data_IF_829104192316
#
_entry.id   IF_829104192316
#
_cell.length_a   1.000
_cell.length_b   1.000
_cell.length_c   1.000
_cell.angle_alpha   90.00
_cell.angle_beta   90.00
_cell.angle_gamma   90.00
#
_symmetry.space_group_name_H-M   'P 1'
#
loop_
_entity.id
_entity.type
_entity.pdbx_description
1 polymer ?
#
# COMPACT_ATOMS: atom_id res chain seq x y z
N UNK A 1 35.05 -60.05 24.15
CA UNK A 1 34.56 -61.42 24.66
C UNK A 1 34.19 -61.04 26.12
N UNK A 2 32.84 -61.34 26.36
CA UNK A 2 31.87 -61.24 27.32
C UNK A 2 31.19 -60.18 27.38
N UNK A 3 30.08 -59.70 28.13
CA UNK A 3 28.59 -60.51 27.41
C UNK A 3 27.81 -59.46 28.15
N UNK A 4 26.49 -60.19 27.05
CA UNK A 4 24.83 -59.01 27.10
C UNK A 4 24.38 -59.81 28.43
N UNK A 5 23.49 -58.64 29.10
CA UNK A 5 22.13 -59.18 29.61
C UNK A 5 21.48 -57.75 29.56
N UNK A 6 20.68 -57.63 28.75
CA UNK A 6 18.84 -58.20 28.78
C UNK A 6 18.34 -57.86 30.25
N UNK A 7 17.50 -57.51 29.93
CA UNK A 7 16.20 -57.25 30.85
C UNK A 7 15.04 -56.76 30.39
N UNK A 8 13.91 -57.61 30.17
CA UNK A 8 12.59 -57.07 29.47
C UNK A 8 11.10 -56.54 30.66
N UNK A 9 10.90 -56.11 30.27
CA UNK A 9 9.54 -55.89 31.27
C UNK A 9 8.55 -54.93 30.18
N UNK A 10 7.38 -56.17 29.75
CA UNK A 10 6.09 -55.99 29.05
C UNK A 10 5.13 -55.09 30.05
N UNK A 11 4.34 -53.98 29.64
CA UNK A 11 3.24 -54.01 30.14
C UNK A 11 2.32 -53.08 28.68
N UNK A 12 1.15 -53.93 28.35
CA UNK A 12 0.22 -53.71 27.56
C UNK A 12 -1.04 -52.66 28.65
N UNK A 13 -1.13 -51.61 27.81
CA UNK A 13 -2.60 -51.27 28.34
C UNK A 13 -3.06 -50.73 26.43
N UNK A 14 -4.08 -51.48 26.19
CA UNK A 14 -5.17 -51.53 24.84
C UNK A 14 -6.34 -50.69 25.85
N UNK A 15 -6.73 -49.88 24.70
CA UNK A 15 -8.16 -49.14 24.25
C UNK A 15 -8.01 -48.08 23.46
N UNK A 16 -8.96 -47.59 22.59
CA UNK A 16 -9.87 -48.60 21.43
C UNK A 16 -9.87 -47.41 20.50
N UNK A 17 -10.24 -48.44 19.34
CA UNK A 17 -10.64 -47.77 17.70
C UNK A 17 -11.87 -46.94 17.89
N UNK A 18 -11.51 -45.75 17.68
CA UNK A 18 -12.68 -44.75 16.70
C UNK A 18 -12.59 -44.54 15.69
N UNK A 19 -13.60 -45.32 15.07
CA UNK A 19 -14.34 -45.15 13.79
C UNK A 19 -14.70 -44.07 13.26
N UNK A 20 -14.09 -43.20 12.27
CA UNK A 20 -14.53 -42.19 11.89
C UNK A 20 -15.34 -43.07 10.46
N UNK A 21 -16.79 -43.15 10.20
CA UNK A 21 -17.55 -43.49 9.37
C UNK A 21 -17.51 -42.42 8.09
N UNK A 22 -16.92 -42.87 7.22
CA UNK A 22 -17.33 -42.24 5.99
C UNK A 22 -18.34 -42.27 5.00
N UNK A 23 -19.34 -41.32 5.51
CA UNK A 23 -20.74 -41.39 5.07
C UNK A 23 -20.23 -40.97 3.50
N UNK A 24 -20.84 -41.94 2.26
CA UNK A 24 -20.54 -41.74 0.82
C UNK A 24 -22.28 -41.44 0.62
N UNK A 25 -22.36 -39.98 0.60
CA UNK A 25 -23.63 -39.86 0.15
C UNK A 25 -23.79 -39.22 -1.41
N UNK A 26 -23.48 -40.60 -2.34
CA UNK A 26 -24.22 -39.95 -3.82
C UNK A 26 -26.01 -40.31 -3.49
N UNK A 27 -26.05 -39.09 -4.15
CA UNK A 27 -27.31 -38.65 -4.49
C UNK A 27 -27.48 -37.83 -5.92
N UNK A 28 -27.69 -38.60 -6.85
CA UNK A 28 -28.32 -38.62 -8.34
C UNK A 28 -29.38 -38.05 -7.73
N UNK A 29 -29.72 -36.82 -9.00
CA UNK A 29 -31.33 -36.45 -9.38
C UNK A 29 -31.12 -36.04 -10.70
N UNK A 30 -31.50 -36.64 -11.80
CA UNK A 30 -32.13 -36.67 -13.00
C UNK A 30 -33.32 -35.83 -13.04
N UNK A 31 -34.02 -34.79 -13.60
CA UNK A 31 -34.75 -34.17 -14.95
C UNK A 31 -36.23 -34.89 -14.95
N UNK A 32 -36.61 -33.97 -14.78
CA UNK A 32 -38.48 -33.84 -15.24
C UNK A 32 -38.45 -32.60 -15.59
N UNK A 33 -39.02 -32.41 -16.44
CA UNK A 33 -39.80 -30.76 -17.41
C UNK A 33 -41.01 -30.28 -16.94
N UNK A 34 -41.32 -28.78 -16.79
CA UNK A 34 -42.43 -28.37 -16.39
C UNK A 34 -42.56 -26.92 -17.08
N UNK A 35 -43.02 -26.84 -18.63
CA UNK A 35 -43.45 -25.26 -19.06
C UNK A 35 -44.69 -24.80 -18.68
N UNK A 36 -44.78 -24.23 -18.13
CA UNK A 36 -45.94 -23.34 -17.71
C UNK A 36 -45.74 -21.81 -18.49
N UNK A 37 -46.64 -21.62 -19.64
CA UNK A 37 -46.16 -19.58 -20.24
C UNK A 37 -47.30 -19.33 -19.46
N UNK A 38 -46.56 -18.26 -18.68
CA UNK A 38 -47.21 -16.74 -18.19
C UNK A 38 -46.78 -15.84 -18.84
N UNK A 39 -47.68 -15.18 -20.01
CA UNK A 39 -47.93 -13.93 -20.47
C UNK A 39 -48.18 -13.12 -19.41
N UNK A 40 -47.60 -12.11 -18.90
CA UNK A 40 -47.34 -11.01 -17.99
C UNK A 40 -47.19 -10.07 -18.61
N UNK A 41 -48.22 -8.61 -18.84
CA UNK A 41 -47.80 -7.43 -19.42
C UNK A 41 -46.32 -6.76 -18.75
N UNK A 42 -45.44 -6.44 -19.38
CA UNK A 42 -44.29 -5.55 -19.27
C UNK A 42 -44.94 -4.00 -19.30
N UNK A 43 -45.44 -3.42 -18.53
CA UNK A 43 -45.69 -1.59 -17.98
C UNK A 43 -44.39 -1.26 -18.31
N UNK A 44 -43.33 -0.92 -19.53
CA UNK A 44 -42.45 -0.19 -19.20
C UNK A 44 -42.50 0.99 -17.96
N UNK A 45 -41.67 1.38 -16.85
CA UNK A 45 -41.46 2.36 -16.50
C UNK A 45 -40.75 3.52 -17.00
N UNK A 46 -41.31 4.34 -17.40
CA UNK A 46 -40.65 5.53 -18.07
C UNK A 46 -38.79 6.10 -17.36
N UNK A 47 -37.99 5.64 -18.27
CA UNK A 47 -36.87 5.74 -18.04
C UNK A 47 -36.76 7.33 -17.13
N UNK A 48 -36.66 7.39 -15.55
CA UNK A 48 -36.57 8.66 -15.37
C UNK A 48 -34.99 9.18 -16.27
N UNK A 49 -34.59 10.11 -16.42
CA UNK A 49 -33.02 10.53 -16.39
C UNK A 49 -32.14 9.77 -15.41
N UNK A 50 -31.12 9.20 -15.33
CA UNK A 50 -30.45 8.75 -14.19
C UNK A 50 -29.62 10.17 -13.62
N UNK A 51 -29.81 10.25 -12.11
CA UNK A 51 -28.92 11.45 -11.55
C UNK A 51 -27.40 11.83 -12.65
N UNK A 52 -27.69 12.80 -12.92
CA UNK A 52 -25.91 13.12 -13.45
C UNK A 52 -25.56 13.03 -11.90
N UNK A 53 -24.55 11.75 -11.51
CA UNK A 53 -23.52 12.08 -10.51
C UNK A 53 -22.66 13.46 -11.22
N UNK A 54 -23.12 14.02 -10.21
CA UNK A 54 -21.36 14.96 -9.81
C UNK A 54 -20.51 14.15 -9.49
N UNK A 55 -19.36 14.18 -10.48
CA UNK A 55 -18.51 13.24 -10.01
C UNK A 55 -17.91 13.03 -9.00
N UNK A 56 -17.79 12.15 -8.37
CA UNK A 56 -16.86 12.34 -7.11
C UNK A 56 -15.81 13.01 -7.10
N UNK A 57 -15.43 13.56 -5.64
CA UNK A 57 -14.41 14.56 -5.66
C UNK A 57 -13.34 14.09 -6.54
N UNK A 58 -12.63 14.44 -7.09
CA UNK A 58 -11.22 13.65 -7.75
C UNK A 58 -10.07 14.76 -6.80
N UNK A 59 -9.73 14.20 -6.11
CA UNK A 59 -8.36 14.91 -5.26
C UNK A 59 -7.04 14.80 -6.19
N UNK A 60 -6.42 15.24 -6.65
CA UNK A 60 -5.05 14.57 -7.67
C UNK A 60 -4.05 15.21 -6.92
N UNK A 61 -3.26 14.85 -6.84
CA UNK A 61 -1.92 15.43 -6.35
C UNK A 61 -0.97 16.35 -7.11
N UNK A 62 -1.83 16.31 -8.64
CA UNK A 62 -1.17 17.27 -9.56
C UNK A 62 -1.61 18.77 -9.20
N UNK A 63 -2.66 18.77 -8.61
CA UNK A 63 -2.89 20.10 -8.11
C UNK A 63 -2.01 20.42 -6.68
N UNK A 64 -1.16 20.20 -6.13
CA UNK A 64 -0.88 20.15 -5.04
C UNK A 64 0.87 21.32 -5.67
N UNK A 65 1.03 22.06 -5.11
CA UNK A 65 2.01 22.75 -5.26
C UNK A 65 3.42 22.31 -4.44
N UNK A 66 4.20 22.27 -5.90
CA UNK A 66 5.66 21.38 -5.20
C UNK A 66 6.55 22.91 -3.90
N UNK A 67 7.27 21.96 -3.37
CA UNK A 67 7.98 23.14 -2.67
C UNK A 67 9.08 23.48 -3.20
N UNK A 68 9.21 25.09 -2.49
CA UNK A 68 10.46 25.81 -2.96
C UNK A 68 11.39 25.67 -2.74
N UNK A 69 11.94 25.20 -1.59
CA UNK A 69 13.00 24.85 -0.91
C UNK A 69 13.43 23.38 -1.07
N UNK A 70 14.56 22.72 -1.28
CA UNK A 70 15.18 21.59 -1.45
C UNK A 70 14.50 20.63 -0.67
N UNK A 71 14.42 19.47 -0.86
CA UNK A 71 13.57 18.39 -0.43
C UNK A 71 14.39 17.21 0.05
N UNK A 72 14.51 16.43 1.23
CA UNK A 72 15.02 15.07 1.54
C UNK A 72 13.92 14.22 1.27
N UNK A 73 14.29 12.82 0.25
CA UNK A 73 13.89 11.78 0.32
C UNK A 73 14.51 10.36 1.04
N UNK A 74 13.55 9.57 1.29
CA UNK A 74 14.58 8.67 1.87
C UNK A 74 13.92 7.00 1.50
N UNK A 75 14.43 6.50 0.48
CA UNK A 75 13.63 4.95 0.21
C UNK A 75 14.57 4.01 -1.33
N UNK A 76 14.40 3.38 -1.45
CA UNK A 76 15.04 2.82 -3.07
C UNK A 76 15.58 2.85 -3.53
N UNK A 77 16.68 3.89 -4.30
CA UNK A 77 17.22 4.41 -5.89
C UNK A 77 17.25 3.17 -6.46
N UNK A 78 16.50 3.04 -7.34
CA UNK A 78 16.00 1.84 -8.27
C UNK A 78 16.93 2.42 -9.92
N UNK A 79 17.88 1.84 -10.73
CA UNK A 79 18.13 2.43 -11.51
C UNK A 79 18.04 1.19 -12.70
N UNK A 80 17.42 0.78 -13.82
CA UNK A 80 17.13 0.45 -15.05
C UNK A 80 18.14 0.64 -16.20
N UNK A 81 19.05 0.59 -16.40
CA UNK A 81 19.17 0.80 -17.99
C UNK A 81 19.75 2.18 -17.82
N UNK A 82 19.66 3.12 -16.69
CA UNK A 82 19.75 4.67 -16.97
C UNK A 82 18.31 5.19 -16.39
N UNK A 83 17.48 4.75 -16.20
CA UNK A 83 16.08 5.25 -15.47
C UNK A 83 16.24 5.20 -14.32
N UNK A 84 16.95 5.95 -13.82
CA UNK A 84 16.89 5.97 -11.71
C UNK A 84 15.39 7.18 -11.23
N UNK A 85 15.38 6.16 -10.48
CA UNK A 85 14.01 6.71 -9.69
C UNK A 85 14.29 6.75 -8.52
N UNK A 86 13.76 6.95 -7.34
CA UNK A 86 13.45 6.97 -6.14
C UNK A 86 11.76 6.44 -5.45
N UNK A 87 12.49 4.95 -4.82
CA UNK A 87 10.86 4.36 -4.20
C UNK A 87 10.69 5.21 -3.28
N UNK A 88 9.88 6.04 -2.91
CA UNK A 88 9.31 6.14 -1.70
C UNK A 88 8.33 5.48 -1.39
N UNK A 89 7.53 4.48 -1.88
CA UNK A 89 6.83 3.29 -1.34
C UNK A 89 7.15 2.10 -1.61
N UNK A 90 5.61 1.23 -1.80
CA UNK A 90 6.00 -0.35 -1.57
C UNK A 90 7.67 -0.51 -2.75
N UNK A 91 8.15 -1.65 -2.56
CA UNK A 91 9.20 -2.45 -3.32
C UNK A 91 9.08 -3.93 -3.24
N UNK A 92 9.08 -4.38 -4.31
CA UNK A 92 8.63 -5.65 -4.76
C UNK A 92 9.73 -7.09 -3.53
N UNK A 93 9.47 -7.73 -3.48
CA UNK A 93 10.82 -8.52 -2.62
C UNK A 93 11.09 -9.46 -4.00
N UNK A 94 11.85 -9.07 -4.38
CA UNK A 94 12.92 -9.69 -5.50
C UNK A 94 13.81 -9.23 -5.75
N UNK A 95 14.60 -9.97 -6.95
CA UNK A 95 15.70 -9.95 -7.23
C UNK A 95 16.40 -9.75 -9.18
N UNK A 96 16.58 -8.59 -9.81
CA UNK A 96 16.08 -7.11 -9.10
C UNK A 96 14.95 -7.05 -8.47
N UNK A 97 15.24 -6.06 -7.10
CA UNK A 97 13.96 -5.41 -6.72
C UNK A 97 12.85 -5.07 -7.46
N UNK A 98 11.82 -4.34 -7.53
CA UNK A 98 10.46 -3.46 -8.50
C UNK A 98 9.52 -2.43 -7.60
N UNK A 99 9.75 -1.35 -8.01
CA UNK A 99 9.05 -0.67 -7.68
C UNK A 99 8.64 0.52 -8.91
N UNK A 100 7.66 1.36 -8.26
CA UNK A 100 7.40 3.10 -9.40
C UNK A 100 7.41 3.62 -8.14
N UNK A 101 8.72 4.62 -8.53
CA UNK A 101 8.95 5.44 -8.43
C UNK A 101 9.34 7.13 -8.59
N UNK A 102 9.24 8.14 -8.33
CA UNK A 102 9.82 9.27 -8.49
C UNK A 102 11.16 9.71 -9.89
N UNK A 103 10.91 10.10 -10.88
CA UNK A 103 12.52 10.01 -11.45
C UNK A 103 13.13 10.80 -10.82
N UNK A 104 14.58 10.64 -11.17
CA UNK A 104 15.71 11.23 -10.82
C UNK A 104 16.68 12.02 -11.78
N UNK A 105 16.80 13.01 -11.84
CA UNK A 105 17.84 13.84 -12.76
C UNK A 105 18.93 14.34 -11.77
N UNK A 106 20.21 13.71 -12.64
CA UNK A 106 21.35 14.15 -11.97
C UNK A 106 21.90 13.01 -11.26
N UNK A 107 21.32 11.86 -10.73
CA UNK A 107 21.83 10.50 -10.24
C UNK A 107 23.21 10.13 -11.07
N UNK A 108 24.01 9.72 -9.84
CA UNK A 108 25.17 8.60 -10.43
C UNK A 108 25.51 7.93 -9.39
N UNK A 109 26.03 6.76 -9.91
CA UNK A 109 26.53 5.73 -8.94
C UNK A 109 27.76 5.84 -8.78
N UNK A 110 28.52 6.77 -9.10
CA UNK A 110 30.12 7.43 -8.96
C UNK A 110 30.14 7.92 -7.41
N UNK A 111 31.23 7.20 -6.83
CA UNK A 111 31.69 7.36 -5.37
C UNK A 111 30.23 7.09 -4.29
N UNK A 112 29.17 6.16 -5.02
CA UNK A 112 28.16 5.77 -4.03
C UNK A 112 28.37 4.62 -3.25
N UNK A 113 28.64 4.59 -2.42
CA UNK A 113 28.74 2.80 -2.29
C UNK A 113 27.12 2.43 -1.69
N UNK A 114 26.98 0.91 -1.44
CA UNK A 114 26.06 0.42 -0.52
C UNK A 114 24.57 -0.04 -2.05
N UNK A 115 25.04 -0.09 -3.33
CA UNK A 115 24.48 -0.60 -4.08
C UNK A 115 24.40 -2.17 -4.16
N UNK A 116 23.54 -2.56 -5.28
CA UNK A 116 23.75 -4.04 -5.74
C UNK A 116 23.16 -3.88 -7.40
N UNK A 117 23.98 -4.62 -8.02
CA UNK A 117 23.73 -5.12 -9.70
C UNK A 117 23.17 -6.27 -9.73
N UNK A 118 22.18 -6.38 -10.87
CA UNK A 118 21.83 -7.57 -11.38
C UNK A 118 21.19 -7.20 -12.40
N UNK A 119 21.92 -7.69 -13.98
CA UNK A 119 21.48 -7.53 -15.55
C UNK A 119 21.99 -5.79 -15.45
N UNK A 120 21.08 -5.36 -16.39
CA UNK A 120 20.91 -3.75 -16.59
C UNK A 120 20.31 -2.89 -15.47
N UNK A 121 20.20 -3.30 -14.18
CA UNK A 121 19.46 -3.30 -13.00
C UNK A 121 20.34 -2.77 -11.60
N UNK A 122 20.54 -2.00 -11.29
CA UNK A 122 21.43 -1.32 -10.14
C UNK A 122 20.22 -0.83 -9.12
N UNK A 123 20.64 -0.89 -7.64
CA UNK A 123 19.90 -0.18 -6.94
C UNK A 123 20.87 -0.28 -5.45
N UNK A 124 20.24 0.70 -4.85
CA UNK A 124 20.73 0.54 -3.03
C UNK A 124 19.48 1.36 -2.05
N UNK A 125 19.47 1.74 -1.00
CA UNK A 125 19.26 2.43 -0.19
C UNK A 125 19.51 3.72 0.43
N UNK A 126 19.19 5.08 0.38
CA UNK A 126 19.72 6.50 0.36
C UNK A 126 18.48 7.57 0.88
N UNK A 127 18.92 8.46 1.75
CA UNK A 127 18.45 9.45 1.47
C UNK A 127 19.35 10.65 0.76
N UNK A 128 17.99 10.87 -0.44
CA UNK A 128 18.61 11.79 -1.76
C UNK A 128 18.04 13.40 -1.33
N UNK A 129 19.34 13.96 -1.38
CA UNK A 129 18.91 15.14 -1.52
C UNK A 129 18.12 16.36 -2.57
N UNK A 130 16.62 16.62 -3.20
CA UNK A 130 16.94 17.38 -4.42
C UNK A 130 15.87 18.43 -4.03
N UNK A 131 15.46 19.01 -5.22
CA UNK A 131 14.88 19.61 -5.49
C UNK A 131 13.00 19.28 -6.48
N UNK A 132 12.06 19.00 -5.75
CA UNK A 132 11.19 18.51 -6.70
C UNK A 132 10.00 19.64 -7.21
N UNK A 133 9.86 19.01 -8.77
CA UNK A 133 9.24 20.22 -9.54
C UNK A 133 7.37 19.32 -9.69
N UNK A 134 6.99 18.31 -8.31
CA UNK A 134 6.22 17.89 -8.75
C UNK A 134 5.72 16.55 -9.61
N UNK A 135 6.83 16.36 -10.25
CA UNK A 135 6.78 14.99 -10.96
C UNK A 135 8.32 14.32 -10.86
N UNK A 136 9.55 15.18 -11.00
CA UNK A 136 11.00 14.73 -11.25
C UNK A 136 11.85 15.36 -9.98
N UNK A 137 12.65 14.87 -9.56
CA UNK A 137 14.01 15.31 -8.64
C UNK A 137 14.73 15.11 -8.92
N UNK A 138 15.30 16.77 -8.97
CA UNK A 138 16.86 17.08 -9.28
C UNK A 138 17.84 16.74 -8.46
N UNK A 139 18.63 16.22 -8.64
CA UNK A 139 19.63 15.73 -7.43
C UNK A 139 20.38 16.80 -6.66
N UNK A 140 20.85 17.46 -5.79
CA UNK A 140 21.31 18.78 -5.29
C UNK A 140 22.55 18.33 -4.84
N UNK A 141 22.70 17.56 -3.96
CA UNK A 141 24.00 16.93 -3.16
C UNK A 141 23.88 15.46 -3.13
N UNK A 142 25.39 15.14 -2.86
CA UNK A 142 25.76 13.77 -2.85
C UNK A 142 24.68 12.57 -1.67
N UNK A 143 24.07 11.31 -1.87
CA UNK A 143 23.16 11.01 -1.12
C UNK A 143 24.17 9.96 -0.20
N UNK A 144 23.01 9.92 0.93
CA UNK A 144 23.75 9.33 2.02
C UNK A 144 23.01 8.03 2.21
N UNK A 145 23.70 6.91 2.69
CA UNK A 145 23.26 5.44 2.63
C UNK A 145 22.45 5.56 3.95
N UNK A 146 21.39 4.53 3.54
CA UNK A 146 20.55 4.76 4.96
C UNK A 146 21.07 3.94 6.12
N UNK A 147 21.74 3.35 5.59
CA UNK A 147 22.63 2.76 6.92
C UNK A 147 23.18 3.67 8.00
N UNK A 148 23.75 4.87 7.65
CA UNK A 148 24.20 6.14 7.74
C UNK A 148 23.63 7.28 8.30
N UNK A 149 22.71 7.08 7.50
CA UNK A 149 22.00 8.64 7.72
C UNK A 149 20.54 8.34 9.02
N UNK A 150 20.44 9.31 10.09
CA UNK A 150 19.67 9.35 11.17
C UNK A 150 18.76 10.82 11.21
N UNK A 151 17.61 9.78 10.93
CA UNK A 151 16.08 11.14 10.49
C UNK A 151 16.18 11.66 11.57
N UNK A 152 15.93 12.89 11.31
CA UNK A 152 14.63 13.40 12.52
C UNK A 152 13.41 12.49 12.27
N UNK A 153 12.81 12.34 13.83
CA UNK A 153 11.33 11.88 13.82
C UNK A 153 10.67 12.92 13.50
N UNK A 154 9.77 12.93 12.19
CA UNK A 154 8.24 13.39 12.07
C UNK A 154 7.57 14.12 13.39
N UNK A 155 7.15 15.15 13.55
CA UNK A 155 6.06 15.62 14.24
C UNK A 155 5.04 14.24 14.27
N UNK A 156 3.70 13.82 15.09
CA UNK A 156 2.88 13.62 14.96
C UNK A 156 1.45 14.16 14.82
N UNK A 157 1.34 14.62 13.48
CA UNK A 157 0.15 15.22 13.19
C UNK A 157 -1.37 15.44 14.09
N UNK A 158 -1.34 13.88 15.04
CA UNK A 158 -2.35 13.86 15.36
C UNK A 158 -2.46 14.47 17.01
N UNK A 159 -1.13 14.77 17.53
CA UNK A 159 -0.40 15.09 18.73
C UNK A 159 -0.81 13.91 19.81
N UNK A 160 -0.70 12.65 18.97
CA UNK A 160 -0.90 11.75 20.20
C UNK A 160 -2.45 11.31 20.48
N UNK A 161 -3.36 11.92 20.35
CA UNK A 161 -4.56 11.95 20.00
C UNK A 161 -5.46 10.72 19.19
N UNK A 162 -6.13 10.01 19.46
CA UNK A 162 -6.90 8.98 18.83
C UNK A 162 -8.17 9.50 18.22
N UNK A 163 -8.66 9.20 17.05
CA UNK A 163 -9.40 9.67 16.19
C UNK A 163 -10.77 9.03 16.50
N UNK A 164 -12.20 9.97 16.76
CA UNK A 164 -13.52 9.51 17.07
C UNK A 164 -14.40 8.44 16.12
N UNK A 165 -13.23 8.06 14.72
CA UNK A 165 -14.25 7.69 13.27
C UNK A 165 -14.52 5.90 13.90
N UNK A 166 -15.60 5.80 13.60
CA UNK A 166 -15.65 4.15 13.50
C UNK A 166 -15.48 3.25 12.55
N UNK A 167 -14.72 1.90 12.94
CA UNK A 167 -14.12 1.14 12.03
C UNK A 167 -14.85 0.80 10.94
N UNK A 168 -16.25 0.59 10.33
CA UNK A 168 -17.06 0.90 9.43
C UNK A 168 -16.76 2.10 8.50
N UNK A 169 -17.08 2.58 8.93
CA UNK A 169 -16.66 4.61 8.50
C UNK A 169 -15.52 4.64 7.87
N UNK A 170 -14.09 4.26 8.67
CA UNK A 170 -13.33 4.23 8.31
C UNK A 170 -12.98 2.96 7.05
N UNK A 171 -13.29 2.15 6.87
CA UNK A 171 -12.97 1.38 6.28
C UNK A 171 -14.38 1.94 4.73
N UNK A 172 -15.16 2.23 5.22
CA UNK A 172 -15.78 3.21 3.57
C UNK A 172 -15.30 4.53 3.19
N UNK A 173 -13.77 5.16 3.82
CA UNK A 173 -13.33 6.41 3.69
C UNK A 173 -11.62 5.61 3.03
N UNK A 174 -11.88 4.77 3.88
CA UNK A 174 -10.41 4.17 2.67
C UNK A 174 -10.68 3.60 1.69
N UNK A 175 -11.49 3.21 1.46
CA UNK A 175 -12.01 2.76 0.07
C UNK A 175 -12.17 3.71 -1.04
N UNK A 176 -12.85 5.05 -0.48
CA UNK A 176 -12.91 5.63 -1.11
C UNK A 176 -11.57 6.59 -1.69
N UNK A 177 -10.76 6.83 -1.07
CA UNK A 177 -10.28 7.62 -0.89
C UNK A 177 -8.66 6.86 -1.54
N UNK A 178 -8.38 5.48 -2.00
CA UNK A 178 -7.79 4.89 -2.37
C UNK A 178 -8.16 4.67 -3.43
N UNK A 179 -9.58 4.62 -4.00
CA UNK A 179 -9.98 4.66 -5.34
C UNK A 179 -9.99 5.83 -5.82
N UNK A 180 -10.17 7.53 -4.89
CA UNK A 180 -9.82 8.68 -5.31
C UNK A 180 -8.21 8.91 -5.88
N UNK A 181 -7.48 8.30 -4.86
CA UNK A 181 -6.08 9.00 -5.15
C UNK A 181 -4.95 8.09 -6.00
N UNK A 182 -5.20 6.72 -5.97
CA UNK A 182 -5.47 6.00 -7.14
C UNK A 182 -3.98 5.45 -6.96
N UNK A 183 -2.83 5.97 -8.11
CA UNK A 183 -1.35 5.92 -8.03
C UNK A 183 -0.38 7.04 -7.17
N UNK A 184 -1.24 8.24 -6.90
CA UNK A 184 -0.90 9.77 -6.31
C UNK A 184 -0.41 9.29 -4.98
N UNK A 185 -1.27 8.33 -4.16
CA UNK A 185 -1.19 7.67 -2.56
C UNK A 185 -0.20 6.40 -2.63
N UNK A 186 1.04 6.49 -2.13
CA UNK A 186 1.85 5.86 -2.09
C UNK A 186 1.41 4.49 -0.93
N UNK A 187 0.71 4.90 0.37
CA UNK A 187 -0.18 3.71 0.64
C UNK A 187 -1.22 4.75 1.15
N UNK A 188 -2.00 4.08 1.65
CA UNK A 188 -3.50 3.89 2.52
C UNK A 188 -3.84 3.06 3.54
N UNK A 189 -3.60 3.37 4.59
CA UNK A 189 -4.24 2.30 5.43
C UNK A 189 -5.07 3.27 7.12
N UNK A 190 -5.72 2.37 7.74
CA UNK A 190 -6.56 2.65 8.69
C UNK A 190 -5.75 2.58 10.12
N UNK A 191 -6.04 3.45 10.77
CA UNK A 191 -4.84 3.44 12.19
C UNK A 191 -5.04 4.12 13.09
N UNK A 192 -5.31 4.02 14.20
CA UNK A 192 -5.68 5.01 15.77
C UNK A 192 -7.06 5.88 15.81
N UNK A 193 -7.91 5.45 14.66
CA UNK A 193 -9.02 6.05 14.14
C UNK A 193 -9.03 6.75 13.04
N UNK A 194 -8.40 6.74 12.36
CA UNK A 194 -8.08 7.68 11.51
C UNK A 194 -7.74 6.54 9.90
N UNK A 195 -7.92 7.47 8.83
CA UNK A 195 -7.44 7.10 7.41
C UNK A 195 -6.37 7.71 7.06
N UNK A 196 -5.11 6.85 7.35
CA UNK A 196 -3.64 7.77 6.96
C UNK A 196 -3.74 7.58 5.33
N UNK A 197 -3.29 8.96 4.61
CA UNK A 197 -2.35 8.64 3.44
C UNK A 197 -1.35 8.96 3.63
N UNK A 198 -0.29 8.50 2.66
CA UNK A 198 0.91 8.88 2.62
C UNK A 198 1.17 9.52 0.99
N UNK A 199 1.56 10.33 0.80
CA UNK A 199 1.62 10.97 -0.94
C UNK A 199 3.24 11.34 -0.62
N UNK A 200 3.75 11.67 -1.81
CA UNK A 200 5.19 12.13 -2.18
C UNK A 200 5.26 13.25 -1.63
N UNK A 201 4.42 14.37 -1.53
CA UNK A 201 4.17 15.75 -1.13
C UNK A 201 2.72 15.99 -1.09
N UNK A 202 2.65 16.62 0.23
CA UNK A 202 1.45 17.76 0.38
C UNK A 202 2.17 19.37 0.95
N UNK A 203 1.31 20.22 0.01
CA UNK A 203 1.41 21.34 0.73
C UNK A 203 0.09 22.05 1.85
N UNK A 204 -0.30 21.25 2.16
CA UNK A 204 -1.95 21.32 3.00
C UNK A 204 -3.02 21.51 1.88
N UNK A 205 -3.11 21.50 0.80
CA UNK A 205 -3.77 21.92 0.04
C UNK A 205 -4.64 20.31 -0.06
N UNK A 206 -4.10 19.33 -0.08
CA UNK A 206 -4.91 17.52 -0.46
C UNK A 206 -4.88 17.42 1.15
N UNK A 207 -4.53 17.90 2.19
CA UNK A 207 -5.64 18.00 3.55
C UNK A 207 -6.87 18.54 3.72
N UNK A 208 -6.61 19.55 3.17
CA UNK A 208 -7.79 20.60 3.51
C UNK A 208 -8.80 19.77 2.36
N UNK A 209 -8.73 19.53 1.25
CA UNK A 209 -9.48 19.08 0.36
C UNK A 209 -10.10 18.08 0.97
N UNK A 210 -9.59 16.98 1.56
CA UNK A 210 -9.88 15.82 2.22
C UNK A 210 -10.70 16.11 3.45
N UNK A 211 -10.33 16.67 4.04
CA UNK A 211 -11.33 17.42 5.40
C UNK A 211 -12.57 17.82 5.04
N UNK A 212 -12.46 18.77 3.92
CA UNK A 212 -13.91 19.29 3.44
C UNK A 212 -14.93 18.46 2.77
N UNK A 213 -14.06 17.14 2.69
CA UNK A 213 -15.48 16.09 2.41
C UNK A 213 -15.67 15.13 3.55
N UNK A 214 -14.48 14.65 3.64
CA UNK A 214 -14.85 13.58 5.00
C UNK A 214 -15.10 14.24 6.58
N UNK A 215 -14.61 15.60 6.77
CA UNK A 215 -14.83 16.19 8.08
C UNK A 215 -13.09 15.99 8.55
N UNK A 216 -12.82 17.46 9.43
CA UNK A 216 -11.49 17.34 10.13
C UNK A 216 -11.00 16.60 10.83
N UNK A 217 -9.54 15.51 10.54
CA UNK A 217 -9.22 14.32 11.04
C UNK A 217 -9.57 13.50 11.08
N UNK A 218 -10.82 13.45 10.19
CA UNK A 218 -10.98 11.51 9.69
C UNK A 218 -9.82 11.31 8.78
N UNK A 219 -9.45 12.00 7.64
CA UNK A 219 -8.37 11.80 7.08
C UNK A 219 -7.54 12.02 7.21
N UNK A 220 -5.95 11.72 7.61
CA UNK A 220 -4.71 12.22 7.79
C UNK A 220 -3.93 12.31 6.61
N UNK A 221 -2.99 13.19 5.85
CA UNK A 221 -2.50 13.30 4.95
C UNK A 221 -0.84 13.74 5.04
N UNK A 222 -0.09 12.99 4.70
CA UNK A 222 1.36 12.78 4.67
C UNK A 222 2.25 12.64 3.94
N UNK A 223 3.14 13.51 3.76
CA UNK A 223 4.25 13.60 3.02
C UNK A 223 5.84 12.61 2.71
N UNK A 224 6.01 11.55 2.13
CA UNK A 224 7.42 11.31 1.76
C UNK A 224 8.35 12.18 2.01
N UNK A 225 8.04 12.86 1.62
CA UNK A 225 9.30 14.31 0.79
C UNK A 225 8.97 15.09 2.04
N UNK A 226 10.63 15.52 2.65
CA UNK A 226 10.27 16.55 3.62
C UNK A 226 11.26 17.71 2.86
N UNK A 227 10.52 18.87 3.24
CA UNK A 227 11.41 20.28 3.06
C UNK A 227 12.50 20.24 4.32
N UNK A 228 13.88 21.40 3.73
CA UNK A 228 15.32 21.51 4.63
C UNK A 228 15.56 22.72 4.50
N UNK A 229 14.99 23.15 3.85
CA UNK A 229 15.44 24.93 3.63
C UNK A 229 14.07 26.19 2.92
#
# INVERSE_FOLDING_TARGET
MTSATDETIVASATLPHMSTSHSRMLLAAASVLGVVALSACSTRPASSPAPTSTGAPEWHASDVRPPEGRVIGTGTVLDAAGDAQLCLGAVAESYPPQCTGIPLEGWSWDGVDGSETSGDTTWGTYAVYATYDGTTLTVTDPPIMLALYDPIRPEDPTGGVDGATSEADLTSVQDEVSAALGQDALTVWTERGYVWVQVAWDDGSLQDAVDEEHGDGVVIVTSALREID
#
